data_IF_107911482881
#
_entry.id   IF_107911482881
#
_cell.length_a   1.000
_cell.length_b   1.000
_cell.length_c   1.000
_cell.angle_alpha   90.00
_cell.angle_beta   90.00
_cell.angle_gamma   90.00
#
_symmetry.space_group_name_H-M   'P 1'
#
loop_
_entity.id
_entity.type
_entity.pdbx_description
1 polymer ?
#
# COMPACT_ATOMS: atom_id res chain seq x y z
N UNK A 1 -5.68 14.78 -5.51
CA UNK A 1 -4.30 15.63 -5.71
C UNK A 1 -4.32 16.19 -4.10
N UNK A 2 -4.99 17.60 -4.24
CA UNK A 2 -4.84 18.03 -2.96
C UNK A 2 -4.23 18.14 -1.45
N UNK A 3 -4.40 17.22 -1.09
CA UNK A 3 -4.32 16.65 0.21
C UNK A 3 -3.35 15.58 0.95
N UNK A 4 -2.48 15.46 -0.32
CA UNK A 4 -1.55 14.46 -0.17
C UNK A 4 -0.22 14.78 1.05
N UNK A 5 -0.18 13.85 1.97
CA UNK A 5 1.20 13.99 2.63
C UNK A 5 2.64 14.77 1.93
N UNK A 6 3.31 16.08 2.18
CA UNK A 6 4.51 15.73 1.40
C UNK A 6 5.51 14.91 1.68
N UNK A 7 5.48 14.37 2.92
CA UNK A 7 5.96 12.85 2.92
C UNK A 7 5.73 11.73 1.90
N UNK A 8 4.67 11.47 1.37
CA UNK A 8 3.86 10.85 0.68
C UNK A 8 4.04 11.20 -1.02
N UNK A 9 3.94 12.12 -1.06
CA UNK A 9 4.72 13.05 -2.45
C UNK A 9 6.17 12.05 -2.83
N UNK A 10 6.83 12.47 -1.59
CA UNK A 10 8.83 12.16 -1.59
C UNK A 10 8.49 10.94 -2.11
N UNK A 11 7.77 10.29 -1.06
CA UNK A 11 8.27 8.69 -1.40
C UNK A 11 7.63 7.98 -2.69
N UNK A 12 6.82 8.75 -3.17
CA UNK A 12 5.92 8.04 -4.91
C UNK A 12 6.95 9.03 -6.01
N UNK A 13 7.71 10.33 -5.66
CA UNK A 13 9.03 10.58 -6.45
C UNK A 13 10.09 9.71 -6.74
N UNK A 14 10.42 8.75 -5.61
CA UNK A 14 11.12 8.37 -5.17
C UNK A 14 11.13 6.96 -5.83
N UNK A 15 10.17 6.33 -5.26
CA UNK A 15 9.73 5.48 -6.21
C UNK A 15 9.61 5.22 -8.01
N UNK A 16 8.88 6.11 -8.26
CA UNK A 16 8.85 6.68 -9.91
C UNK A 16 10.06 7.07 -10.34
N UNK A 17 11.00 7.84 -10.00
CA UNK A 17 12.48 7.61 -10.11
C UNK A 17 13.26 6.57 -10.32
N UNK A 18 12.84 5.60 -9.34
CA UNK A 18 13.41 4.14 -9.30
C UNK A 18 13.21 3.15 -10.21
N UNK A 19 11.85 3.80 -10.43
CA UNK A 19 11.23 2.64 -11.20
C UNK A 19 11.71 3.02 -12.91
N UNK A 20 11.78 4.16 -13.05
CA UNK A 20 12.60 4.44 -14.75
C UNK A 20 14.11 4.43 -14.48
N UNK A 21 14.68 4.22 -13.69
CA UNK A 21 16.21 3.65 -13.56
C UNK A 21 16.55 1.97 -14.00
N UNK A 22 15.16 1.47 -13.60
CA UNK A 22 14.81 -0.20 -13.97
C UNK A 22 13.97 -0.55 -15.20
N UNK A 23 13.49 0.52 -15.91
CA UNK A 23 12.78 0.79 -16.86
C UNK A 23 11.84 0.00 -17.02
N UNK A 24 10.87 0.35 -15.41
CA UNK A 24 9.83 -0.24 -14.86
C UNK A 24 8.83 0.72 -14.90
N UNK A 25 7.40 0.18 -15.72
CA UNK A 25 6.13 1.45 -15.96
C UNK A 25 5.73 1.91 -14.63
N UNK A 26 5.87 3.23 -14.66
CA UNK A 26 4.82 3.90 -13.34
C UNK A 26 3.94 4.92 -13.43
N UNK A 27 2.84 4.63 -13.11
CA UNK A 27 1.70 5.79 -13.38
C UNK A 27 0.93 6.07 -12.47
N UNK A 28 0.38 7.24 -12.76
CA UNK A 28 -0.24 8.03 -11.16
C UNK A 28 -1.71 8.07 -11.91
N UNK A 29 -2.50 7.12 -11.27
CA UNK A 29 -3.92 7.27 -12.00
C UNK A 29 -4.18 8.32 -11.02
N UNK A 30 -5.53 8.92 -11.42
CA UNK A 30 -6.25 9.72 -11.27
C UNK A 30 -7.66 10.16 -11.53
N UNK A 31 -8.67 11.18 -10.75
CA UNK A 31 -9.84 11.19 -10.81
C UNK A 31 -9.56 13.40 -11.33
N UNK A 32 -8.05 13.17 -11.17
CA UNK A 32 -7.93 15.25 -11.29
C UNK A 32 -8.08 15.07 -12.78
N UNK A 33 -8.97 16.68 -12.47
CA UNK A 33 -8.16 17.44 -14.79
C UNK A 33 -7.44 17.94 -14.60
N UNK A 34 -6.80 18.23 -15.69
CA UNK A 34 -5.71 18.42 -16.72
C UNK A 34 -4.82 19.99 -15.45
N UNK A 35 -5.75 20.94 -14.97
CA UNK A 35 -5.25 22.02 -14.51
C UNK A 35 -4.48 21.65 -13.38
N UNK A 36 -5.64 20.59 -12.35
CA UNK A 36 -5.54 20.33 -10.97
C UNK A 36 -3.60 19.22 -11.34
N UNK A 37 -3.68 18.29 -12.10
CA UNK A 37 -2.42 17.72 -12.38
C UNK A 37 -1.37 18.72 -12.42
N UNK A 38 -1.54 19.94 -13.64
CA UNK A 38 -0.54 20.67 -14.22
C UNK A 38 -0.01 21.77 -12.58
N UNK A 39 -1.21 22.01 -11.96
CA UNK A 39 -0.63 22.79 -10.45
C UNK A 39 0.14 21.86 -9.36
N UNK A 40 -0.23 20.66 -9.30
CA UNK A 40 0.55 19.90 -8.59
C UNK A 40 1.65 19.33 -8.76
N UNK A 41 2.33 19.24 -10.08
CA UNK A 41 3.11 18.90 -10.65
C UNK A 41 4.19 20.13 -10.37
N UNK A 42 3.79 21.41 -11.29
CA UNK A 42 4.16 22.62 -10.82
C UNK A 42 4.32 22.91 -9.08
N UNK A 43 3.72 22.70 -8.41
CA UNK A 43 4.00 23.21 -6.99
C UNK A 43 5.06 21.86 -6.30
N UNK A 44 4.84 20.40 -6.99
CA UNK A 44 5.77 19.75 -6.23
C UNK A 44 6.66 19.34 -6.86
N UNK A 45 7.38 19.75 -7.80
CA UNK A 45 8.45 19.42 -9.09
C UNK A 45 8.73 18.26 -9.03
N UNK A 46 6.79 17.66 -9.44
CA UNK A 46 7.03 16.22 -10.14
C UNK A 46 6.71 16.06 -11.77
N UNK A 47 7.28 15.15 -12.34
CA UNK A 47 6.88 14.83 -14.01
C UNK A 47 6.52 12.88 -13.21
N UNK A 48 5.24 12.82 -13.02
CA UNK A 48 4.67 11.71 -13.27
C UNK A 48 4.40 11.26 -14.45
N UNK A 49 4.07 10.32 -15.09
CA UNK A 49 2.75 10.03 -15.94
C UNK A 49 1.26 9.61 -15.48
N UNK A 50 0.17 10.80 -15.77
CA UNK A 50 -0.39 10.11 -15.45
C UNK A 50 -1.86 9.80 -16.38
N UNK A 51 -2.50 8.98 -15.63
CA UNK A 51 -3.46 8.30 -16.40
C UNK A 51 -4.99 8.84 -15.18
N UNK A 52 -6.21 9.12 -16.52
CA UNK A 52 -7.35 9.51 -15.76
C UNK A 52 -8.48 8.58 -15.44
N UNK A 53 -8.67 8.00 -14.33
CA UNK A 53 -10.14 7.28 -14.27
C UNK A 53 -11.02 8.42 -13.39
N UNK A 54 -12.15 7.67 -13.19
CA UNK A 54 -13.14 8.32 -12.28
C UNK A 54 -13.16 7.47 -11.06
N UNK A 55 -13.52 8.35 -10.07
CA UNK A 55 -13.61 8.33 -8.79
C UNK A 55 -13.83 7.18 -7.81
N UNK A 56 -15.07 6.91 -8.28
CA UNK A 56 -15.82 5.09 -8.26
C UNK A 56 -15.16 4.23 -8.60
N UNK A 57 -14.57 4.10 -9.94
CA UNK A 57 -13.69 3.28 -9.86
C UNK A 57 -12.04 3.08 -9.17
N UNK A 58 -11.76 4.11 -9.23
CA UNK A 58 -10.56 4.55 -8.17
C UNK A 58 -10.66 3.57 -6.52
N UNK A 59 -11.55 4.08 -6.32
CA UNK A 59 -12.42 3.68 -4.98
C UNK A 59 -12.55 2.07 -4.81
N UNK A 60 -13.21 1.72 -6.01
CA UNK A 60 -13.37 -0.21 -5.82
C UNK A 60 -12.15 -1.02 -5.98
N UNK A 61 -11.10 -0.28 -6.73
CA UNK A 61 -9.61 -0.62 -6.76
C UNK A 61 -8.39 -0.42 -5.38
N UNK A 62 -9.00 0.71 -4.99
CA UNK A 62 -8.03 0.45 -3.88
C UNK A 62 -8.86 1.81 -2.36
N UNK A 63 -9.22 1.70 -1.56
CA UNK A 63 -9.66 2.59 -0.70
C UNK A 63 -8.39 3.53 0.22
N UNK A 64 -7.37 3.52 -0.22
CA UNK A 64 -6.65 4.28 0.27
C UNK A 64 -6.10 5.40 -1.07
N UNK A 65 -6.19 6.52 -0.49
CA UNK A 65 -5.81 7.72 -1.39
C UNK A 65 -4.49 8.73 -0.68
N UNK A 66 -3.19 8.72 -1.50
CA UNK A 66 -3.11 7.71 -2.17
C UNK A 66 -3.00 6.48 -1.99
N UNK A 67 -2.89 5.81 -3.27
CA UNK A 67 -2.67 3.70 -2.43
C UNK A 67 -1.72 3.65 -3.81
N UNK A 68 -0.95 2.63 -3.46
CA UNK A 68 0.23 2.20 -4.75
C UNK A 68 -0.07 0.60 -4.83
N UNK A 69 -0.46 0.41 -6.05
CA UNK A 69 -0.64 -0.94 -6.44
C UNK A 69 0.91 -1.58 -7.06
N UNK A 70 0.90 -2.26 -7.04
CA UNK A 70 1.95 -3.50 -8.29
C UNK A 70 0.68 -4.05 -8.96
N UNK A 71 1.27 -4.23 -10.26
CA UNK A 71 0.83 -5.07 -11.17
C UNK A 71 1.55 -5.95 -11.67
N UNK A 72 1.28 -7.13 -12.06
CA UNK A 72 1.74 -7.96 -13.27
C UNK A 72 0.89 -8.91 -13.88
N UNK A 73 1.04 -8.80 -15.34
CA UNK A 73 0.23 -9.38 -16.26
C UNK A 73 -1.65 -9.24 -15.63
N UNK A 74 -1.52 -8.02 -15.61
CA UNK A 74 -3.18 -7.76 -15.61
C UNK A 74 -3.26 -8.19 -14.27
N UNK A 75 -2.61 -8.94 -13.28
CA UNK A 75 -2.84 -9.27 -11.51
C UNK A 75 -2.50 -8.18 -10.70
N UNK A 76 -2.99 -8.09 -9.11
CA UNK A 76 -2.22 -7.41 -8.37
C UNK A 76 -1.52 -7.68 -7.76
N UNK A 77 -0.58 -8.03 -7.80
CA UNK A 77 0.67 -8.32 -7.00
C UNK A 77 0.78 -7.90 -5.77
N UNK A 78 0.65 -6.86 -5.10
CA UNK A 78 0.66 -5.87 -4.29
C UNK A 78 -0.25 -4.60 -4.46
N UNK A 79 -0.64 -4.63 -2.99
CA UNK A 79 -1.35 -3.21 -2.38
C UNK A 79 -1.08 -2.69 -1.27
N UNK A 80 -0.95 -1.18 -1.45
CA UNK A 80 -0.21 -0.57 0.30
C UNK A 80 -1.21 0.46 -0.12
N UNK A 81 -1.18 0.63 1.37
CA UNK A 81 -1.71 2.11 1.50
C UNK A 81 -0.86 3.56 1.98
N UNK A 82 -1.37 4.23 1.95
CA UNK A 82 -0.11 5.77 2.10
C UNK A 82 0.33 5.41 3.21
N UNK A 83 -0.14 4.89 4.43
CA UNK A 83 0.83 5.01 5.12
C UNK A 83 1.57 3.74 5.55
N UNK A 84 1.88 2.75 4.65
CA UNK A 84 2.53 1.75 4.12
C UNK A 84 3.44 1.54 3.24
N UNK A 85 3.73 2.88 2.83
CA UNK A 85 4.18 2.59 1.52
C UNK A 85 5.72 2.37 1.90
N UNK A 86 5.58 1.35 0.65
CA UNK A 86 7.63 0.59 0.70
C UNK A 86 8.45 1.36 0.16
N UNK A 87 9.79 1.44 0.93
CA UNK A 87 10.47 1.49 0.42
C UNK A 87 10.84 1.60 -1.03
N UNK A 88 11.63 2.25 -1.82
CA UNK A 88 12.31 2.28 -3.29
C UNK A 88 13.06 1.20 -3.57
N UNK A 89 13.71 0.75 -2.16
CA UNK A 89 14.11 -0.84 -2.78
C UNK A 89 13.30 -2.10 -3.24
N UNK A 90 12.44 -1.45 -2.49
CA UNK A 90 11.00 -2.97 -3.46
C UNK A 90 11.53 -2.84 -5.05
N UNK A 91 11.41 -2.15 -5.74
CA UNK A 91 12.23 -2.10 -6.89
C UNK A 91 13.05 -2.80 -7.44
N UNK A 92 13.81 -3.33 -6.69
CA UNK A 92 14.90 -4.51 -7.06
C UNK A 92 14.35 -5.57 -7.36
N UNK A 93 13.35 -6.28 -6.62
CA UNK A 93 12.58 -7.25 -6.82
C UNK A 93 11.46 -7.09 -6.71
N UNK A 94 10.27 -6.11 -7.39
CA UNK A 94 9.16 -5.52 -7.16
C UNK A 94 8.22 -7.02 -6.37
N UNK A 95 8.06 -8.26 -7.28
CA UNK A 95 7.19 -9.46 -6.84
C UNK A 95 7.62 -10.38 -5.62
N UNK A 96 9.09 -10.36 -5.50
CA UNK A 96 9.08 -10.90 -4.43
C UNK A 96 8.85 -10.47 -2.75
N UNK A 97 9.32 -9.51 -3.15
CA UNK A 97 8.92 -8.36 -2.05
C UNK A 97 7.78 -8.50 -1.40
N UNK A 98 6.61 -7.65 -2.52
CA UNK A 98 5.52 -7.67 -2.42
C UNK A 98 4.66 -9.48 -1.79
N UNK A 99 5.57 -10.46 -2.32
CA UNK A 99 5.03 -11.44 -1.80
C UNK A 99 5.51 -12.03 -0.86
N UNK A 100 6.69 -11.26 -0.21
CA UNK A 100 7.64 -11.76 1.20
C UNK A 100 6.59 -10.75 2.29
N UNK A 101 6.00 -9.74 1.81
CA UNK A 101 5.26 -8.74 2.97
C UNK A 101 3.81 -9.06 2.89
N UNK A 102 3.00 -10.07 2.03
CA UNK A 102 2.16 -10.72 2.77
C UNK A 102 2.04 -11.77 3.49
N UNK A 103 3.03 -12.26 3.29
CA UNK A 103 3.53 -13.51 3.88
C UNK A 103 3.47 -13.33 5.43
N UNK A 104 4.50 -11.84 5.76
CA UNK A 104 4.55 -11.37 6.99
C UNK A 104 3.37 -10.72 7.71
N UNK A 105 2.58 -10.12 6.54
CA UNK A 105 1.12 -9.91 7.65
C UNK A 105 -0.04 -11.43 7.97
N UNK A 106 0.19 -12.42 6.98
CA UNK A 106 -0.68 -13.58 7.61
C UNK A 106 0.12 -14.27 8.70
N UNK A 107 1.47 -14.48 8.80
CA UNK A 107 2.38 -14.86 10.14
C UNK A 107 2.64 -14.19 11.05
N UNK A 108 2.10 -13.08 11.52
CA UNK A 108 1.80 -12.19 12.49
C UNK A 108 0.33 -12.26 12.89
N UNK A 109 -0.63 -12.79 12.36
CA UNK A 109 -1.81 -12.90 12.78
C UNK A 109 -1.78 -13.96 13.25
N UNK A 110 -1.32 -14.87 12.95
CA UNK A 110 -1.30 -16.29 13.24
C UNK A 110 -0.97 -16.42 14.23
N UNK A 111 0.19 -15.76 14.58
CA UNK A 111 1.56 -15.83 15.99
C UNK A 111 0.24 -15.08 17.33
N UNK A 112 -0.40 -13.82 16.93
CA UNK A 112 -1.53 -13.03 17.62
C UNK A 112 -2.52 -13.75 18.16
N UNK A 113 -3.18 -14.83 17.10
CA UNK A 113 -4.10 -15.29 17.43
C UNK A 113 -3.51 -16.95 18.18
N UNK A 114 -2.84 -16.98 18.18
CA UNK A 114 -1.85 -18.23 18.87
C UNK A 114 -1.74 -17.73 20.19
N UNK A 115 -1.40 -16.57 20.66
CA UNK A 115 -1.01 -16.01 22.08
C UNK A 115 -2.55 -15.54 22.89
N UNK A 116 -3.34 -15.16 21.61
CA UNK A 116 -4.47 -14.99 22.59
C UNK A 116 -5.52 -16.50 22.70
N UNK A 117 -5.13 -17.29 21.98
CA UNK A 117 -5.61 -18.41 21.94
C UNK A 117 -4.82 -19.06 23.59
N UNK A 118 -3.77 -18.89 23.41
CA UNK A 118 -2.60 -19.32 24.63
C UNK A 118 -3.14 -18.87 25.71
N UNK A 119 -3.61 -17.54 26.18
CA UNK A 119 -4.15 -16.74 27.29
C UNK A 119 -5.53 -16.74 27.55
N UNK A 120 -6.20 -16.85 26.65
CA UNK A 120 -7.72 -17.87 26.92
C UNK A 120 -8.14 -19.36 27.60
N UNK A 121 -6.77 -20.12 27.76
CA UNK A 121 -7.25 -21.70 28.16
C UNK A 121 -7.20 -21.54 29.28
N UNK A 122 -6.29 -20.82 30.63
CA UNK A 122 -6.10 -20.66 31.64
C UNK A 122 -7.68 -20.19 32.64
N UNK A 123 -8.21 -18.96 31.55
CA UNK A 123 -9.18 -18.84 32.54
C UNK A 123 -10.56 -19.70 31.97
N UNK A 124 -10.73 -20.19 31.24
CA UNK A 124 -11.94 -21.49 31.09
C UNK A 124 -11.37 -22.25 32.08
N UNK A 125 -10.27 -22.70 32.31
CA UNK A 125 -9.90 -24.24 33.57
C UNK A 125 -9.90 -23.48 34.88
N UNK A 126 -9.95 -21.69 35.34
CA UNK A 126 -10.01 -21.69 36.31
C UNK A 126 -11.58 -21.24 36.44
N UNK A 127 -12.58 -21.28 35.50
CA UNK A 127 -13.59 -20.88 36.07
C UNK A 127 -14.77 -22.07 35.89
N UNK A 128 -14.11 -23.32 35.83
CA UNK A 128 -14.64 -24.48 36.08
C UNK A 128 -14.56 -25.07 37.46
N UNK A 129 -13.64 -24.61 38.58
CA UNK A 129 -13.22 -25.07 39.65
C UNK A 129 -13.77 -24.37 40.68
N UNK A 130 -14.87 -23.29 39.93
CA UNK A 130 -15.53 -22.09 41.22
C UNK A 130 -16.70 -22.72 41.34
N UNK A 131 -17.16 -23.47 40.47
CA UNK A 131 -18.87 -24.24 40.68
C UNK A 131 -18.91 -25.64 41.26
N UNK A 132 -18.79 -25.51 42.78
CA UNK A 132 -18.70 -26.87 43.59
C UNK A 132 -19.33 -25.93 45.40
#
# INVERSE_FOLDING_TARGET
LEKMPHKVILSLAELSETARQKDLPFYVVTSSGTEEIKAFDNEHATMFNYLQSDKTTLKTIIRSNPGLLLLQDGTIAGKWHYNDMPEASIMNNPLANALEQQRHKRNNLVIWLSIAGLLLIPSLIFRSKTTK
#
